data_IF_501329462445
#
_entry.id   IF_501329462445
#
_cell.length_a   1.000
_cell.length_b   1.000
_cell.length_c   1.000
_cell.angle_alpha   90.00
_cell.angle_beta   90.00
_cell.angle_gamma   90.00
#
_symmetry.space_group_name_H-M   'P 1'
#
loop_
_entity.id
_entity.type
_entity.pdbx_description
1 polymer ?
#
# COMPACT_ATOMS: atom_id res chain seq x y z
N UNK A 1 1.81 -7.81 -36.89
CA UNK A 1 1.92 -7.70 -35.72
C UNK A 1 1.47 -8.81 -34.85
N UNK A 2 2.59 -9.81 -34.39
CA UNK A 2 1.57 -10.50 -33.39
C UNK A 2 1.19 -10.66 -32.21
N UNK A 3 -0.44 -9.73 -31.78
CA UNK A 3 -0.67 -9.82 -30.60
C UNK A 3 0.23 -10.63 -29.56
N UNK A 4 1.03 -10.40 -28.55
CA UNK A 4 1.60 -11.41 -27.86
C UNK A 4 0.28 -11.23 -26.72
N UNK A 5 0.02 -12.43 -26.58
CA UNK A 5 -0.61 -12.59 -25.05
C UNK A 5 0.30 -12.51 -23.75
N UNK A 6 0.08 -11.14 -23.08
CA UNK A 6 0.61 -11.40 -21.97
C UNK A 6 0.22 -11.70 -20.60
N UNK A 7 0.39 -12.16 -19.57
CA UNK A 7 -0.33 -12.55 -18.56
C UNK A 7 0.78 -11.69 -17.40
N UNK A 8 -0.08 -11.48 -16.64
CA UNK A 8 0.35 -10.41 -15.25
C UNK A 8 -0.09 -11.13 -14.23
N UNK A 9 0.32 -11.75 -13.13
CA UNK A 9 0.26 -11.92 -11.66
C UNK A 9 0.84 -11.02 -11.04
N UNK A 10 -0.54 -10.85 -10.60
CA UNK A 10 -0.14 -9.35 -9.01
C UNK A 10 0.17 -10.20 -7.90
N UNK A 11 1.45 -10.58 -7.25
CA UNK A 11 1.82 -11.28 -5.98
C UNK A 11 1.86 -9.82 -5.11
N UNK A 12 1.34 -9.11 -5.25
CA UNK A 12 1.83 -8.03 -3.89
C UNK A 12 0.42 -8.13 -2.58
N UNK A 13 0.97 -8.08 -1.62
CA UNK A 13 0.87 -8.57 -0.17
C UNK A 13 0.80 -6.79 0.53
N UNK A 14 -0.25 -6.64 1.06
CA UNK A 14 -0.30 -5.73 2.06
C UNK A 14 0.71 -5.63 3.20
N UNK A 15 1.03 -4.02 3.84
CA UNK A 15 1.62 -4.70 5.08
C UNK A 15 3.15 -5.98 5.11
N UNK A 16 3.54 -6.38 4.08
CA UNK A 16 4.63 -7.26 4.44
C UNK A 16 5.70 -6.45 4.02
N UNK A 17 6.89 -7.56 4.26
CA UNK A 17 8.14 -7.08 4.17
C UNK A 17 8.78 -8.02 2.97
N UNK A 18 10.20 -8.33 3.21
CA UNK A 18 11.46 -8.70 2.16
C UNK A 18 11.37 -10.25 3.05
N UNK A 19 11.19 -9.99 3.93
CA UNK A 19 10.95 -11.33 5.14
C UNK A 19 9.93 -12.46 4.49
N UNK A 20 8.82 -11.87 4.21
CA UNK A 20 7.62 -12.77 3.27
C UNK A 20 7.37 -13.09 2.25
N UNK A 21 8.19 -11.74 1.79
CA UNK A 21 7.94 -11.94 -0.09
C UNK A 21 8.82 -12.49 -0.79
N UNK A 22 10.71 -13.40 0.18
CA UNK A 22 11.36 -14.07 -0.60
C UNK A 22 10.84 -15.55 -0.51
N UNK A 23 9.82 -16.15 0.75
CA UNK A 23 9.07 -17.12 0.35
C UNK A 23 8.39 -17.34 -1.17
N UNK A 24 7.67 -15.68 -0.87
CA UNK A 24 6.50 -16.25 -2.69
C UNK A 24 7.85 -16.12 -3.60
N UNK A 25 7.93 -15.17 -3.89
CA UNK A 25 9.34 -15.61 -4.93
C UNK A 25 10.29 -16.53 -5.10
N UNK A 26 10.62 -17.43 -4.27
CA UNK A 26 11.12 -19.05 -4.31
C UNK A 26 9.38 -19.35 -4.71
N UNK A 27 8.46 -19.51 -4.70
CA UNK A 27 7.15 -20.63 -5.15
C UNK A 27 6.52 -19.88 -6.61
N UNK A 28 7.00 -18.40 -6.82
CA UNK A 28 6.89 -18.22 -8.62
C UNK A 28 7.52 -18.33 -9.02
N UNK A 29 8.70 -18.38 -8.55
CA UNK A 29 10.36 -18.79 -9.52
C UNK A 29 9.93 -20.94 -10.01
N UNK A 30 9.05 -21.22 -9.21
CA UNK A 30 8.54 -22.56 -9.88
C UNK A 30 7.72 -22.59 -10.92
N UNK A 31 7.02 -21.56 -11.19
CA UNK A 31 6.29 -21.62 -12.49
C UNK A 31 6.70 -20.87 -13.48
N UNK A 32 7.98 -20.75 -13.85
CA UNK A 32 8.80 -20.50 -15.13
C UNK A 32 8.57 -18.91 -15.37
N UNK A 33 8.14 -18.06 -15.13
CA UNK A 33 7.83 -16.91 -15.10
C UNK A 33 8.80 -16.02 -16.15
N UNK A 34 8.23 -15.48 -17.16
CA UNK A 34 9.66 -14.88 -17.88
C UNK A 34 9.98 -13.95 -17.43
N UNK A 35 9.30 -12.73 -16.99
CA UNK A 35 9.93 -11.78 -15.99
C UNK A 35 9.18 -11.48 -14.70
N UNK A 36 10.29 -11.02 -13.66
CA UNK A 36 9.98 -10.35 -12.18
C UNK A 36 10.16 -8.97 -12.22
N UNK A 37 9.21 -8.45 -11.93
CA UNK A 37 9.10 -6.56 -11.17
C UNK A 37 9.45 -6.76 -9.61
N UNK A 38 10.36 -6.51 -9.21
CA UNK A 38 10.24 -6.01 -7.64
C UNK A 38 10.55 -4.46 -7.39
N UNK A 39 9.76 -4.35 -6.34
CA UNK A 39 8.77 -3.26 -5.63
C UNK A 39 8.63 -3.39 -4.52
N UNK A 40 9.63 -3.13 -3.28
CA UNK A 40 9.13 -3.50 -2.39
C UNK A 40 10.50 -2.88 -1.23
N UNK A 41 10.32 -2.08 -0.28
CA UNK A 41 10.74 -1.48 0.75
C UNK A 41 9.89 -0.45 1.92
N UNK A 42 8.79 -0.59 1.63
CA UNK A 42 7.78 0.92 2.89
C UNK A 42 7.50 -0.01 3.96
N UNK A 43 7.73 -1.27 4.16
CA UNK A 43 7.62 -2.07 4.80
C UNK A 43 8.17 -3.02 6.20
N UNK A 44 9.73 -2.64 5.73
CA UNK A 44 11.02 -3.15 5.80
C UNK A 44 11.31 -3.07 7.32
N UNK A 45 10.88 -1.66 8.00
CA UNK A 45 10.98 -1.37 9.19
C UNK A 45 9.91 -1.70 10.33
N UNK A 46 8.72 -1.79 9.71
CA UNK A 46 7.13 -2.05 10.48
C UNK A 46 6.56 -3.63 10.46
N UNK A 47 6.86 -4.13 9.36
CA UNK A 47 6.08 -5.36 8.82
C UNK A 47 7.06 -6.43 9.58
N UNK A 48 6.94 -7.64 9.40
CA UNK A 48 7.31 -8.57 10.26
C UNK A 48 8.56 -8.93 10.42
N UNK A 49 9.46 -9.05 11.95
CA UNK A 49 10.34 -8.85 11.92
C UNK A 49 11.63 -7.67 11.85
N UNK A 50 11.13 -6.70 11.54
CA UNK A 50 11.25 -5.51 11.97
C UNK A 50 11.54 -4.23 12.94
N UNK A 51 12.39 -3.48 13.38
CA UNK A 51 12.23 -3.09 14.90
C UNK A 51 11.38 -2.21 15.11
N UNK A 52 10.58 -1.73 14.20
CA UNK A 52 9.10 -0.79 14.66
C UNK A 52 8.32 -1.42 14.30
N UNK A 53 8.02 -3.14 14.25
CA UNK A 53 6.69 -3.81 14.42
C UNK A 53 5.82 -4.10 15.65
N UNK A 54 4.71 -4.72 15.18
CA UNK A 54 3.90 -5.43 16.08
C UNK A 54 3.26 -6.83 16.11
N UNK A 55 3.93 -7.26 14.99
CA UNK A 55 3.68 -8.55 14.74
C UNK A 55 4.78 -9.63 14.62
N UNK A 56 6.08 -9.52 15.28
CA UNK A 56 6.82 -9.77 16.02
C UNK A 56 8.01 -9.03 17.28
N UNK A 57 8.98 -9.87 18.29
CA UNK A 57 9.30 -9.38 19.16
C UNK A 57 10.86 -9.05 18.70
N UNK A 58 11.41 -7.91 18.30
CA UNK A 58 12.56 -7.15 17.77
C UNK A 58 13.07 -8.04 16.40
N UNK A 59 14.29 -7.66 15.92
CA UNK A 59 14.77 -8.01 15.12
C UNK A 59 15.84 -9.19 15.26
N UNK A 60 15.32 -10.70 15.25
CA UNK A 60 16.38 -11.70 15.54
C UNK A 60 17.49 -11.18 14.28
N UNK A 61 18.34 -12.70 14.23
CA UNK A 61 19.18 -12.97 13.18
C UNK A 61 18.62 -13.40 12.26
N UNK A 62 19.25 -13.01 11.14
CA UNK A 62 18.57 -13.74 9.56
C UNK A 62 17.97 -15.44 10.03
N UNK A 63 19.11 -15.66 9.84
CA UNK A 63 18.85 -17.76 10.43
C UNK A 63 17.63 -18.36 11.63
N UNK A 64 17.54 -17.35 12.06
CA UNK A 64 15.91 -17.58 12.92
C UNK A 64 15.06 -17.24 12.05
N UNK A 65 14.42 -16.22 11.84
CA UNK A 65 13.90 -15.76 10.88
C UNK A 65 13.72 -16.55 9.76
N UNK A 66 14.67 -17.62 9.30
CA UNK A 66 14.75 -18.28 8.37
C UNK A 66 13.76 -19.59 8.60
N UNK A 67 14.29 -19.67 9.95
CA UNK A 67 14.07 -20.77 10.98
C UNK A 67 12.47 -21.02 11.41
N UNK A 68 11.89 -19.74 12.25
CA UNK A 68 10.49 -19.57 11.92
C UNK A 68 9.85 -19.49 11.13
N UNK A 69 10.13 -19.17 9.77
CA UNK A 69 9.01 -19.36 8.31
C UNK A 69 9.14 -20.65 7.87
N UNK A 70 10.38 -21.56 7.89
CA UNK A 70 10.18 -22.71 7.49
C UNK A 70 9.50 -24.04 8.82
N UNK A 71 9.67 -23.36 9.48
CA UNK A 71 8.93 -23.94 10.96
C UNK A 71 7.24 -24.13 10.38
N UNK A 72 6.96 -22.55 10.38
CA UNK A 72 5.53 -22.86 10.01
C UNK A 72 5.02 -23.05 9.01
N UNK A 73 6.12 -23.90 7.88
CA UNK A 73 4.98 -24.52 6.59
C UNK A 73 5.21 -25.84 6.93
N UNK A 74 5.24 -25.81 8.09
CA UNK A 74 4.54 -27.63 8.94
C UNK A 74 3.85 -27.50 9.60
N UNK A 75 3.15 -28.97 9.68
CA UNK A 75 1.57 -29.02 10.60
C UNK A 75 2.24 -28.79 11.94
N UNK A 76 3.39 -28.95 12.33
CA UNK A 76 3.61 -29.18 13.55
C UNK A 76 4.09 -27.89 13.87
N UNK A 77 4.98 -27.12 13.02
CA UNK A 77 5.28 -25.92 13.53
C UNK A 77 3.94 -25.06 13.53
N UNK A 78 2.99 -24.94 12.58
CA UNK A 78 1.30 -24.47 13.20
C UNK A 78 0.94 -24.72 14.43
N UNK A 79 0.92 -26.08 14.94
CA UNK A 79 0.30 -26.17 16.34
C UNK A 79 0.79 -26.14 17.22
N UNK A 80 2.23 -25.70 17.40
CA UNK A 80 3.60 -25.17 17.97
C UNK A 80 2.68 -23.49 17.96
N UNK A 81 3.12 -23.09 16.66
CA UNK A 81 2.54 -21.47 17.01
C UNK A 81 1.04 -21.19 17.54
N UNK A 82 0.15 -22.13 17.25
CA UNK A 82 -1.08 -22.00 17.70
C UNK A 82 -1.04 -22.18 19.32
N UNK A 83 -0.10 -22.72 20.19
CA UNK A 83 0.00 -23.47 21.10
C UNK A 83 0.31 -22.28 21.85
N UNK A 84 1.32 -21.60 21.04
CA UNK A 84 2.23 -20.27 22.01
C UNK A 84 2.02 -19.02 21.64
N UNK A 85 1.01 -18.86 20.81
CA UNK A 85 0.77 -17.09 20.33
C UNK A 85 -0.07 -16.50 21.59
N UNK A 86 0.13 -15.54 21.38
CA UNK A 86 -0.95 -14.62 22.79
C UNK A 86 -2.09 -14.68 21.93
N UNK A 87 -3.13 -14.64 22.71
CA UNK A 87 -4.62 -14.53 22.13
C UNK A 87 -4.52 -13.20 21.31
N UNK A 88 -4.57 -13.43 20.03
CA UNK A 88 -4.53 -12.35 18.78
C UNK A 88 -5.21 -11.48 19.36
N UNK A 89 -5.11 -9.75 19.09
CA UNK A 89 -6.74 -8.94 19.24
C UNK A 89 -8.09 -9.26 18.60
N UNK A 90 -8.95 -8.40 19.15
CA UNK A 90 -10.07 -9.61 18.28
C UNK A 90 -10.19 -8.41 16.78
N UNK A 91 -9.41 -7.66 17.19
CA UNK A 91 -9.72 -6.69 15.72
C UNK A 91 -8.28 -5.76 15.31
N UNK A 92 -7.53 -6.07 14.27
CA UNK A 92 -6.53 -5.58 13.55
C UNK A 92 -7.06 -3.63 14.16
N UNK A 93 -6.52 -2.91 14.69
CA UNK A 93 -6.51 -1.62 14.78
C UNK A 93 -5.84 -0.87 13.80
N UNK A 94 -5.15 -1.92 12.76
CA UNK A 94 -4.65 -0.74 12.05
C UNK A 94 -3.19 -0.15 12.09
N UNK A 95 -3.03 1.23 11.56
CA UNK A 95 -1.60 1.77 11.70
C UNK A 95 -1.15 2.38 13.53
N UNK A 96 -2.67 2.38 13.97
CA UNK A 96 -2.43 3.44 14.91
C UNK A 96 -2.10 2.25 16.04
N UNK A 97 -2.56 1.01 15.74
CA UNK A 97 -1.12 -0.15 16.89
C UNK A 97 0.70 0.25 17.33
N UNK A 98 0.84 1.20 15.89
CA UNK A 98 2.43 0.70 16.13
C UNK A 98 2.49 2.77 16.55
N UNK A 99 2.10 3.51 17.21
CA UNK A 99 2.13 4.87 17.70
C UNK A 99 3.04 4.63 18.54
N UNK A 100 3.02 3.47 19.89
CA UNK A 100 3.97 3.05 20.77
C UNK A 100 5.88 2.59 20.09
N UNK A 101 5.57 2.36 18.58
CA UNK A 101 7.06 1.87 18.34
C UNK A 101 7.74 2.24 17.23
N UNK A 102 7.73 3.94 17.94
CA UNK A 102 9.07 5.16 17.39
C UNK A 102 10.29 4.83 17.13
N UNK A 103 10.95 4.42 15.98
CA UNK A 103 12.05 4.23 16.03
C UNK A 103 12.73 5.53 15.45
N UNK A 104 13.75 5.93 16.14
CA UNK A 104 14.94 7.20 15.64
C UNK A 104 15.97 6.64 14.47
N UNK A 105 16.27 7.41 13.35
CA UNK A 105 17.38 7.18 13.18
C UNK A 105 18.38 6.98 13.37
N UNK A 106 19.01 7.24 14.23
CA UNK A 106 20.18 6.85 15.18
C UNK A 106 20.26 5.58 16.00
N UNK A 107 18.64 5.14 15.91
CA UNK A 107 18.83 3.66 16.93
C UNK A 107 19.52 2.57 15.45
N UNK A 108 20.37 1.63 16.34
CA UNK A 108 21.65 0.85 16.18
C UNK A 108 20.71 -0.28 15.52
N UNK A 109 19.45 -0.68 16.34
CA UNK A 109 18.54 -1.72 15.46
C UNK A 109 17.87 -1.58 14.04
N UNK A 110 18.15 -0.28 13.69
CA UNK A 110 18.20 -0.37 11.78
C UNK A 110 19.14 -0.71 10.91
N UNK A 111 20.37 -1.40 11.80
CA UNK A 111 21.52 -2.00 10.98
C UNK A 111 21.26 -3.21 10.51
N UNK A 112 20.23 -3.89 11.75
CA UNK A 112 19.78 -5.32 11.22
C UNK A 112 18.97 -5.34 10.24
N UNK A 113 17.99 -4.35 10.03
CA UNK A 113 16.80 -4.68 9.16
C UNK A 113 17.13 -3.74 7.74
N UNK A 114 18.36 -3.17 7.83
CA UNK A 114 19.00 -2.51 6.12
C UNK A 114 19.75 -4.18 6.43
N UNK A 115 20.38 -4.41 6.76
CA UNK A 115 21.34 -6.11 6.40
C UNK A 115 20.47 -6.85 5.61
N UNK A 116 19.21 -7.33 6.48
CA UNK A 116 18.18 -8.36 6.31
C UNK A 116 17.84 -8.08 4.79
N UNK A 117 17.14 -6.86 4.87
CA UNK A 117 16.58 -6.44 3.43
C UNK A 117 17.50 -6.65 2.22
N UNK A 118 19.20 -6.01 2.18
CA UNK A 118 20.31 -6.32 1.37
C UNK A 118 19.80 -7.75 0.91
N UNK A 119 20.26 -8.66 2.44
CA UNK A 119 20.00 -9.87 1.56
C UNK A 119 19.24 -10.99 1.17
N UNK A 120 17.82 -10.47 1.99
CA UNK A 120 16.50 -10.97 1.06
C UNK A 120 16.65 -10.43 -0.42
N UNK A 121 17.00 -9.10 -0.47
CA UNK A 121 16.75 -9.03 -2.02
C UNK A 121 17.93 -9.50 -2.94
N UNK A 122 19.31 -9.93 -2.27
CA UNK A 122 19.88 -9.83 -3.22
C UNK A 122 19.33 -11.65 -3.44
N UNK A 123 19.37 -12.59 -2.28
CA UNK A 123 18.37 -13.52 -2.53
C UNK A 123 17.10 -13.77 -3.55
N UNK A 124 16.28 -12.83 -3.42
CA UNK A 124 15.10 -12.55 -4.39
C UNK A 124 15.37 -12.29 -5.69
N UNK A 125 16.93 -11.66 -6.54
CA UNK A 125 16.87 -11.53 -7.13
C UNK A 125 17.84 -12.71 -8.27
N UNK A 126 18.29 -13.60 -6.99
CA UNK A 126 18.94 -14.68 -7.48
C UNK A 126 18.17 -16.06 -8.08
N UNK A 127 17.22 -16.25 -6.95
CA UNK A 127 16.31 -16.92 -6.77
C UNK A 127 15.28 -16.85 -8.04
N UNK A 128 14.82 -15.52 -8.69
CA UNK A 128 13.96 -15.05 -9.59
C UNK A 128 15.16 -15.01 -11.01
N UNK A 129 16.18 -14.65 -11.31
CA UNK A 129 17.21 -14.60 -12.26
C UNK A 129 17.65 -16.37 -12.67
N UNK A 130 17.55 -17.52 -11.40
CA UNK A 130 18.33 -18.56 -11.56
C UNK A 130 16.65 -19.42 -12.21
N UNK A 131 15.25 -18.94 -12.30
CA UNK A 131 14.75 -19.44 -13.13
C UNK A 131 14.22 -18.86 -14.50
N UNK A 132 15.55 -18.42 -15.03
CA UNK A 132 15.22 -18.08 -16.15
C UNK A 132 14.50 -16.70 -16.55
N UNK A 133 14.12 -16.28 -15.79
CA UNK A 133 13.04 -14.85 -16.01
C UNK A 133 14.12 -13.42 -16.06
N UNK A 134 13.88 -12.81 -16.98
CA UNK A 134 14.15 -11.34 -16.92
C UNK A 134 13.98 -10.94 -14.58
N UNK A 135 14.82 -10.17 -14.44
CA UNK A 135 14.87 -9.29 -13.52
C UNK A 135 14.64 -7.72 -13.35
N UNK A 136 13.13 -7.59 -13.16
CA UNK A 136 13.65 -5.48 -13.07
C UNK A 136 13.26 -5.35 -11.16
N UNK A 137 14.30 -4.35 -11.01
CA UNK A 137 13.93 -3.84 -9.04
C UNK A 137 13.75 -2.20 -9.38
N UNK A 138 12.98 -2.12 -8.85
CA UNK A 138 12.80 -0.60 -8.80
C UNK A 138 12.83 -0.48 -7.08
N UNK A 139 13.41 1.14 -7.20
CA UNK A 139 13.31 2.05 -6.07
C UNK A 139 11.47 2.33 -5.37
N UNK A 140 12.06 2.55 -4.25
CA UNK A 140 10.49 2.85 -3.90
C UNK A 140 10.33 4.29 -3.30
N UNK A 141 9.40 5.33 -4.61
CA UNK A 141 9.34 6.63 -3.71
C UNK A 141 8.15 6.35 -3.18
N UNK A 142 8.04 7.57 -2.06
CA UNK A 142 7.19 7.78 -1.08
C UNK A 142 6.99 9.33 -1.04
N UNK A 143 5.47 9.86 -0.74
CA UNK A 143 5.47 11.28 -0.63
C UNK A 143 6.28 11.91 0.29
N UNK A 144 6.31 13.43 -0.26
CA UNK A 144 7.53 14.01 0.07
C UNK A 144 6.81 15.52 0.70
N UNK A 145 6.85 16.19 -0.75
CA UNK A 145 5.88 17.37 -0.41
C UNK A 145 4.57 17.19 0.07
N UNK A 146 3.96 18.34 0.78
CA UNK A 146 2.33 18.22 1.40
C UNK A 146 2.16 16.99 1.93
N UNK A 147 3.18 16.62 2.73
CA UNK A 147 3.20 15.24 3.67
C UNK A 147 3.49 15.29 4.84
N UNK A 148 3.44 15.94 6.10
CA UNK A 148 4.14 16.03 7.33
C UNK A 148 4.86 14.19 7.48
N UNK A 149 5.94 14.43 8.47
CA UNK A 149 6.13 13.07 8.93
C UNK A 149 5.30 12.86 10.27
N UNK A 150 5.54 11.39 10.39
CA UNK A 150 4.06 10.78 11.45
C UNK A 150 4.33 10.94 12.99
N UNK A 151 5.73 11.05 13.11
CA UNK A 151 5.87 11.54 14.15
C UNK A 151 7.52 11.56 14.42
N UNK A 152 7.72 12.46 15.50
CA UNK A 152 9.52 13.01 15.82
C UNK A 152 9.67 12.99 17.32
N UNK A 153 11.09 12.90 17.47
CA UNK A 153 11.39 12.67 18.81
C UNK A 153 12.71 13.21 18.75
N UNK A 154 13.13 14.00 20.08
CA UNK A 154 14.25 14.71 20.18
C UNK A 154 15.44 13.77 20.22
N UNK A 155 16.39 14.42 20.70
CA UNK A 155 18.06 13.64 20.68
C UNK A 155 17.98 13.86 22.10
N UNK A 156 18.37 12.67 22.73
CA UNK A 156 19.36 12.67 24.28
C UNK A 156 19.84 13.97 24.55
N UNK A 157 20.10 14.78 25.76
CA UNK A 157 20.43 15.67 25.92
C UNK A 157 20.15 17.41 24.89
N UNK A 158 19.32 17.38 24.69
CA UNK A 158 19.09 18.32 23.98
C UNK A 158 18.07 19.69 24.71
N UNK A 159 18.64 20.85 24.93
CA UNK A 159 18.14 21.97 25.51
C UNK A 159 16.43 22.01 24.73
N UNK A 160 15.83 21.20 25.29
CA UNK A 160 14.30 21.88 25.17
C UNK A 160 13.57 22.90 24.95
N UNK A 161 14.46 23.58 26.16
CA UNK A 161 13.27 24.62 26.72
C UNK A 161 13.70 25.70 25.31
N UNK A 162 15.44 26.08 24.77
CA UNK A 162 15.68 26.91 23.90
C UNK A 162 15.29 26.27 22.80
N UNK A 163 15.40 25.05 22.51
CA UNK A 163 14.65 24.73 20.99
C UNK A 163 13.09 24.76 20.85
N UNK A 164 12.48 24.83 22.07
CA UNK A 164 10.98 24.99 21.87
C UNK A 164 10.87 26.68 22.04
N UNK A 165 11.46 27.94 22.28
CA UNK A 165 11.58 29.16 21.87
C UNK A 165 12.04 29.37 20.66
N UNK A 166 12.60 28.86 19.91
CA UNK A 166 12.76 28.95 18.45
C UNK A 166 11.45 28.28 17.73
N UNK A 167 11.54 27.32 17.93
CA UNK A 167 10.61 26.34 16.90
C UNK A 167 9.15 27.11 16.99
N UNK A 168 8.43 27.46 18.61
CA UNK A 168 7.33 27.98 18.38
C UNK A 168 6.98 29.49 17.56
N UNK A 169 8.30 29.99 17.52
CA UNK A 169 7.88 31.25 16.50
C UNK A 169 7.03 31.51 14.83
N UNK A 170 7.33 29.87 14.59
CA UNK A 170 6.51 29.76 13.86
C UNK A 170 6.71 30.11 11.88
N UNK A 171 8.01 30.42 11.95
CA UNK A 171 9.18 30.71 10.95
C UNK A 171 10.15 30.63 10.88
N UNK A 172 10.67 30.65 9.27
CA UNK A 172 11.76 30.03 8.73
C UNK A 172 12.71 30.32 9.53
N UNK A 173 13.38 31.71 10.75
CA UNK A 173 14.37 32.08 10.92
C UNK A 173 14.15 31.58 12.68
N UNK A 174 13.28 31.34 13.13
CA UNK A 174 12.86 30.55 14.26
C UNK A 174 13.37 28.80 13.69
N UNK A 175 12.93 28.54 13.01
CA UNK A 175 13.45 27.16 12.70
C UNK A 175 14.69 26.83 11.76
N UNK A 176 15.63 27.41 11.38
CA UNK A 176 17.15 27.92 11.42
C UNK A 176 17.65 27.56 12.50
N UNK A 177 17.25 28.70 13.68
CA UNK A 177 17.40 28.49 15.15
C UNK A 177 17.29 27.54 15.85
N UNK A 178 16.21 26.80 15.41
CA UNK A 178 15.96 25.41 16.27
C UNK A 178 16.73 24.10 15.56
N UNK A 179 17.10 24.02 14.18
CA UNK A 179 18.12 23.33 14.06
C UNK A 179 19.59 23.30 14.28
N UNK A 180 19.81 24.19 14.51
CA UNK A 180 21.25 24.65 15.22
C UNK A 180 21.16 23.82 16.30
N UNK A 181 20.02 23.17 17.60
CA UNK A 181 20.05 22.99 18.55
C UNK A 181 19.52 21.04 18.82
N UNK A 182 18.80 21.01 17.84
CA UNK A 182 18.32 19.85 17.60
C UNK A 182 17.82 19.39 15.87
N UNK A 183 18.61 19.13 14.53
CA UNK A 183 18.41 19.03 13.69
C UNK A 183 17.65 17.62 13.55
N UNK A 184 17.33 16.72 14.33
CA UNK A 184 16.83 15.27 14.54
C UNK A 184 15.38 15.10 14.70
N UNK A 185 14.88 16.30 14.34
CA UNK A 185 13.38 16.26 15.03
C UNK A 185 12.47 16.51 13.46
N UNK A 186 12.06 15.54 13.08
CA UNK A 186 11.73 15.44 11.40
C UNK A 186 10.49 16.77 11.18
N UNK A 187 9.82 16.92 12.21
CA UNK A 187 8.97 17.79 12.15
C UNK A 187 9.27 19.48 11.54
N UNK A 188 10.55 19.52 12.23
CA UNK A 188 11.46 20.92 11.81
C UNK A 188 12.19 20.56 10.77
N UNK A 189 12.23 19.88 10.01
CA UNK A 189 12.93 19.62 8.76
C UNK A 189 11.59 20.02 7.94
N UNK A 190 10.48 19.05 8.21
CA UNK A 190 9.14 19.53 7.23
C UNK A 190 8.96 21.10 7.12
N UNK A 191 8.72 21.69 8.37
CA UNK A 191 8.29 23.05 8.42
C UNK A 191 9.39 24.14 7.42
N UNK A 192 10.83 23.75 8.08
CA UNK A 192 12.09 24.23 7.32
C UNK A 192 11.79 24.03 6.08
N UNK A 193 11.49 23.11 5.43
CA UNK A 193 11.17 22.92 3.69
C UNK A 193 10.18 23.42 3.20
N UNK A 194 8.94 23.73 3.99
CA UNK A 194 8.06 24.49 3.83
C UNK A 194 8.21 26.08 3.21
N UNK A 195 9.08 26.66 4.03
CA UNK A 195 9.22 28.04 4.06
C UNK A 195 10.67 28.12 3.68
N UNK A 196 11.61 27.37 3.93
CA UNK A 196 12.72 27.39 2.80
C UNK A 196 13.00 27.21 1.09
N UNK A 197 11.48 26.14 0.89
CA UNK A 197 12.02 25.73 -0.62
C UNK A 197 13.21 24.87 -0.59
N UNK A 198 13.67 24.46 0.17
CA UNK A 198 14.76 23.53 -0.03
C UNK A 198 14.38 21.81 0.21
N UNK A 199 14.65 20.96 -1.08
CA UNK A 199 14.20 19.86 -0.98
C UNK A 199 15.02 18.41 -0.25
N UNK A 200 16.12 18.84 0.28
CA UNK A 200 16.81 18.32 0.91
C UNK A 200 16.64 17.96 2.65
N UNK A 201 15.41 19.33 2.85
CA UNK A 201 15.14 18.96 4.29
C UNK A 201 13.48 17.91 4.30
N UNK A 202 12.93 18.01 2.92
CA UNK A 202 11.71 16.95 3.05
C UNK A 202 12.26 15.40 2.39
N UNK A 203 13.32 15.39 2.43
CA UNK A 203 14.00 13.95 2.14
C UNK A 203 14.68 13.26 3.73
N UNK A 204 15.12 14.87 4.47
CA UNK A 204 15.11 14.86 5.79
C UNK A 204 14.12 14.37 7.08
N UNK A 205 13.00 15.15 6.47
CA UNK A 205 11.74 14.82 7.37
C UNK A 205 11.44 13.48 7.47
N UNK A 206 11.29 12.92 5.67
CA UNK A 206 10.86 11.22 5.65
C UNK A 206 12.51 10.75 6.68
N UNK A 207 13.24 10.61 6.25
CA UNK A 207 14.10 9.64 7.13
C UNK A 207 14.70 10.00 8.56
N UNK A 208 13.96 10.85 9.04
CA UNK A 208 13.74 11.36 10.68
C UNK A 208 12.05 10.75 11.17
N UNK A 209 11.59 10.46 10.08
CA UNK A 209 9.97 10.15 10.60
C UNK A 209 10.30 8.98 11.64
N UNK A 210 9.75 9.26 13.03
CA UNK A 210 9.80 7.81 13.83
C UNK A 210 8.99 6.52 13.93
N UNK A 211 7.76 7.33 12.87
CA UNK A 211 7.01 6.41 12.33
C UNK A 211 7.49 5.78 11.01
N UNK A 212 8.36 5.08 10.87
CA UNK A 212 8.86 4.61 9.92
C UNK A 212 7.75 3.55 8.93
N UNK A 213 6.61 4.06 8.31
CA UNK A 213 6.29 3.55 7.57
C UNK A 213 6.36 3.67 6.25
N UNK A 214 7.72 4.46 5.38
CA UNK A 214 8.20 4.44 4.39
C UNK A 214 9.34 4.42 4.52
N UNK A 215 9.39 3.92 3.12
CA UNK A 215 10.89 3.39 2.48
C UNK A 215 12.17 5.11 2.36
N UNK A 216 13.21 5.03 3.29
CA UNK A 216 14.19 5.95 3.66
C UNK A 216 14.98 5.79 2.73
N UNK A 217 15.78 6.81 2.70
CA UNK A 217 16.69 6.88 1.77
C UNK A 217 17.67 5.74 1.82
N UNK A 218 18.33 4.83 2.77
CA UNK A 218 18.79 3.62 2.97
C UNK A 218 18.64 2.50 2.23
N UNK A 219 16.98 2.45 2.38
CA UNK A 219 16.36 1.65 1.65
C UNK A 219 16.34 1.81 0.01
N UNK A 220 16.39 2.76 -0.28
CA UNK A 220 16.41 3.19 -1.69
C UNK A 220 17.85 2.97 -1.91
N UNK A 221 18.60 3.12 -1.58
CA UNK A 221 20.34 3.34 -1.93
C UNK A 221 20.22 1.49 -1.64
N UNK A 222 19.97 0.70 -1.22
CA UNK A 222 20.64 -0.76 -1.12
C UNK A 222 19.89 -1.18 -2.44
N UNK A 223 18.68 -0.87 -2.75
CA UNK A 223 18.31 -1.03 -4.01
C UNK A 223 18.83 -1.15 -5.35
N UNK A 224 19.74 0.35 -5.16
CA UNK A 224 20.32 0.72 -6.44
C UNK A 224 21.94 -0.37 -6.45
N UNK A 225 22.17 -0.48 -4.94
CA UNK A 225 23.41 -0.93 -4.67
C UNK A 225 23.32 -2.69 -5.73
N UNK A 226 21.98 -3.09 -4.75
CA UNK A 226 21.80 -4.33 -5.08
C UNK A 226 21.00 -4.51 -6.52
N UNK A 227 20.43 -3.66 -6.91
CA UNK A 227 19.53 -3.93 -8.48
C UNK A 227 21.05 -3.76 -9.70
N UNK A 228 22.00 -2.42 -9.38
CA UNK A 228 22.42 -2.34 -10.81
C UNK A 228 22.15 -2.35 -11.67
N UNK A 229 22.36 -3.18 -13.22
CA UNK A 229 21.64 -3.17 -14.29
C UNK A 229 20.43 -3.36 -14.38
N UNK A 230 19.78 -4.04 -12.97
CA UNK A 230 18.45 -4.57 -13.25
C UNK A 230 17.46 -3.49 -12.73
N UNK A 231 18.19 -2.18 -12.10
CA UNK A 231 17.58 -1.06 -11.86
C UNK A 231 16.63 -0.05 -12.74
N UNK A 232 15.26 -0.19 -12.09
CA UNK A 232 13.98 0.77 -12.72
C UNK A 232 14.37 1.75 -11.87
N UNK A 233 14.49 2.90 -11.86
CA UNK A 233 14.78 3.92 -10.70
C UNK A 233 13.40 4.43 -10.55
N UNK A 234 12.40 4.46 -9.72
CA UNK A 234 11.32 4.65 -9.60
C UNK A 234 11.40 6.58 -8.90
N UNK A 235 12.19 6.18 -8.01
CA UNK A 235 12.27 7.85 -7.62
C UNK A 235 12.96 8.81 -8.88
N UNK A 236 13.93 8.58 -9.60
CA UNK A 236 13.39 9.39 -10.77
C UNK A 236 12.93 9.83 -11.80
N UNK A 237 11.84 8.30 -11.92
CA UNK A 237 10.43 8.17 -12.25
C UNK A 237 9.37 9.67 -11.97
N UNK A 238 9.31 9.75 -10.84
CA UNK A 238 8.52 10.47 -10.03
C UNK A 238 8.91 11.99 -9.35
N UNK A 239 10.29 12.29 -9.29
CA UNK A 239 10.78 13.33 -9.29
C UNK A 239 10.48 13.96 -7.31
N UNK A 240 10.06 14.74 -7.04
CA UNK A 240 9.68 15.10 -6.18
C UNK A 240 8.18 15.38 -5.57
N UNK A 241 7.61 13.99 -5.52
CA UNK A 241 6.15 13.11 -5.21
C UNK A 241 5.42 14.26 -4.33
N UNK A 242 4.26 14.53 -4.79
CA UNK A 242 3.20 15.28 -4.04
C UNK A 242 2.11 14.59 -4.26
N UNK A 243 0.58 15.74 -3.61
CA UNK A 243 -0.52 14.70 -3.56
C UNK A 243 -0.87 14.43 -5.16
N UNK A 244 0.06 14.45 -6.19
CA UNK A 244 -0.94 14.26 -7.47
C UNK A 244 -0.08 12.90 -7.60
N UNK A 245 1.13 12.55 -7.25
CA UNK A 245 1.80 11.34 -7.54
C UNK A 245 1.34 9.84 -5.84
N UNK A 246 0.72 10.86 -5.05
CA UNK A 246 0.39 9.82 -3.79
C UNK A 246 -0.52 9.94 -3.06
N UNK A 247 -1.35 9.54 -2.80
CA UNK A 247 -3.16 9.54 -2.37
C UNK A 247 -2.36 10.20 -0.58
N UNK A 248 -1.27 9.82 -0.07
CA UNK A 248 -0.88 9.51 1.61
C UNK A 248 0.71 9.29 1.09
N UNK A 249 1.01 8.67 2.59
CA UNK A 249 2.43 8.74 2.92
C UNK A 249 3.30 7.95 1.74
N UNK A 250 2.57 6.77 0.94
CA UNK A 250 3.02 5.13 0.48
C UNK A 250 1.83 5.18 -0.95
N UNK A 251 0.97 5.25 -0.94
CA UNK A 251 -0.44 4.55 -1.83
C UNK A 251 -0.24 5.74 -2.85
N UNK A 252 -0.19 5.27 -4.05
CA UNK A 252 -0.27 6.18 -5.34
C UNK A 252 -1.60 6.41 -5.53
N UNK A 253 -1.69 7.63 -6.12
CA UNK A 253 -2.49 8.00 -7.44
C UNK A 253 -2.45 6.86 -8.86
N UNK A 254 -4.09 7.14 -9.88
CA UNK A 254 -3.76 6.80 -11.17
C UNK A 254 -2.48 7.05 -11.49
N UNK A 255 -1.80 8.50 -11.75
CA UNK A 255 -1.09 9.44 -12.10
C UNK A 255 0.32 8.59 -11.48
N UNK A 256 0.60 7.94 -10.45
CA UNK A 256 1.88 7.79 -9.71
C UNK A 256 1.37 6.61 -10.31
N UNK A 257 0.94 5.58 -10.27
CA UNK A 257 0.66 4.24 -10.85
C UNK A 257 1.22 3.93 -12.30
N UNK A 258 0.59 5.31 -12.97
CA UNK A 258 0.93 5.63 -14.40
C UNK A 258 2.66 5.69 -14.83
N UNK A 259 3.53 6.97 -13.81
CA UNK A 259 4.88 6.71 -14.11
C UNK A 259 5.81 5.49 -13.84
N UNK A 260 5.51 5.19 -12.09
CA UNK A 260 5.91 3.81 -12.41
C UNK A 260 6.26 2.60 -13.07
N UNK A 261 4.75 2.18 -13.49
CA UNK A 261 4.52 1.76 -14.52
C UNK A 261 4.99 2.23 -16.08
N UNK A 262 5.10 3.36 -16.25
CA UNK A 262 6.03 3.76 -17.97
C UNK A 262 7.43 3.30 -17.48
N UNK A 263 7.99 3.77 -16.54
CA UNK A 263 9.41 3.75 -16.38
C UNK A 263 9.58 2.24 -16.58
N UNK A 264 9.06 1.01 -15.35
CA UNK A 264 8.89 -0.48 -16.14
C UNK A 264 8.59 -0.91 -17.80
N UNK A 265 7.85 -0.07 -18.48
CA UNK A 265 7.38 0.12 -19.88
C UNK A 265 8.39 0.03 -20.90
N UNK A 266 9.14 1.10 -20.27
CA UNK A 266 10.33 1.82 -21.23
C UNK A 266 11.66 0.58 -21.06
N UNK A 267 11.87 0.05 -19.88
CA UNK A 267 12.68 -1.08 -19.38
C UNK A 267 12.54 -2.43 -20.34
N UNK A 268 11.20 -2.65 -20.36
CA UNK A 268 10.53 -3.78 -20.77
C UNK A 268 10.46 -4.24 -22.70
N UNK A 269 9.96 -2.60 -22.93
CA UNK A 269 9.89 -2.83 -24.23
C UNK A 269 10.55 -2.08 -25.12
N UNK A 270 11.78 -1.02 -24.30
CA UNK A 270 12.67 0.03 -25.02
C UNK A 270 11.70 1.26 -25.71
N UNK A 271 10.09 1.39 -25.73
CA UNK A 271 9.69 2.49 -26.50
C UNK A 271 8.71 3.33 -25.52
N UNK A 272 8.37 4.04 -25.42
CA UNK A 272 7.11 4.59 -25.43
C UNK A 272 5.44 4.36 -24.80
N UNK A 273 5.44 4.58 -23.36
CA UNK A 273 4.11 3.33 -22.85
C UNK A 273 2.92 4.57 -23.39
N UNK A 274 1.68 3.19 -23.48
CA UNK A 274 0.67 4.48 -24.16
C UNK A 274 0.70 5.87 -23.04
N UNK A 275 -0.23 6.45 -23.73
CA UNK A 275 -0.71 7.60 -22.63
C UNK A 275 -1.66 7.13 -21.42
N UNK A 276 -1.46 7.93 -20.83
CA UNK A 276 -2.04 7.80 -19.42
C UNK A 276 -3.79 7.48 -19.86
N UNK A 277 -4.26 8.78 -20.68
CA UNK A 277 -5.94 8.40 -20.43
C UNK A 277 -6.21 7.39 -21.31
N UNK A 278 -5.62 6.46 -22.29
CA UNK A 278 -5.73 5.33 -22.87
C UNK A 278 -5.71 4.67 -21.51
N UNK A 279 -4.50 4.46 -20.55
CA UNK A 279 -4.44 3.42 -19.83
C UNK A 279 -5.53 3.31 -18.89
N UNK A 280 -6.02 4.89 -18.26
CA UNK A 280 -7.27 4.86 -17.56
C UNK A 280 -8.80 4.14 -18.13
N UNK A 281 -8.93 4.45 -19.57
CA UNK A 281 -9.80 4.39 -20.40
C UNK A 281 -9.95 2.74 -20.14
N UNK A 282 -8.91 1.98 -21.01
CA UNK A 282 -8.82 0.23 -20.74
C UNK A 282 -9.48 -0.42 -19.62
N UNK A 283 -8.62 0.80 -18.51
CA UNK A 283 -9.22 -0.12 -16.46
C UNK A 283 -10.17 0.87 -16.38
N UNK A 284 -11.02 1.16 -17.53
CA UNK A 284 -12.61 1.48 -16.81
C UNK A 284 -12.32 2.79 -15.48
N UNK A 285 -11.72 3.26 -15.18
CA UNK A 285 -11.43 4.22 -14.06
C UNK A 285 -12.03 5.33 -14.33
N UNK A 286 -13.24 5.66 -13.75
CA UNK A 286 -14.11 6.88 -13.90
C UNK A 286 -14.05 7.31 -12.60
N UNK A 287 -14.83 8.72 -12.28
CA UNK A 287 -15.25 9.30 -11.17
C UNK A 287 -15.95 8.77 -10.45
N UNK A 288 -16.16 7.44 -10.65
CA UNK A 288 -16.69 6.36 -9.88
C UNK A 288 -15.67 5.97 -8.69
N UNK A 289 -14.68 5.41 -9.64
CA UNK A 289 -13.73 4.63 -8.97
C UNK A 289 -12.64 5.61 -7.94
N UNK A 290 -12.70 7.18 -8.56
CA UNK A 290 -11.78 7.86 -8.05
C UNK A 290 -12.54 8.33 -6.39
N UNK A 291 -13.98 8.71 -6.70
CA UNK A 291 -14.72 8.77 -5.46
C UNK A 291 -14.54 7.73 -4.75
N UNK A 292 -14.90 6.08 -4.59
CA UNK A 292 -14.33 5.27 -4.13
C UNK A 292 -13.13 5.08 -3.25
N UNK A 293 -12.03 5.38 -3.88
CA UNK A 293 -10.62 5.64 -3.68
C UNK A 293 -10.42 6.48 -2.58
N UNK A 294 -11.20 8.16 -2.98
CA UNK A 294 -11.04 9.20 -2.45
C UNK A 294 -11.46 8.67 -0.73
N UNK A 295 -12.48 8.15 -0.98
CA UNK A 295 -13.47 7.89 0.60
C UNK A 295 -13.05 6.59 1.18
N UNK A 296 -12.43 5.68 0.96
CA UNK A 296 -11.01 4.52 1.28
C UNK A 296 -10.07 5.56 1.82
N UNK A 297 -9.61 6.66 1.08
CA UNK A 297 -8.48 7.07 1.69
C UNK A 297 -8.63 8.17 2.97
N UNK A 298 -9.91 8.73 2.73
CA UNK A 298 -10.79 9.54 3.74
C UNK A 298 -10.87 8.55 5.10
N UNK A 299 -11.33 7.49 4.99
CA UNK A 299 -11.54 6.97 5.94
C UNK A 299 -10.13 6.20 6.78
N UNK A 300 -8.75 6.37 6.40
CA UNK A 300 -7.83 6.25 6.37
C UNK A 300 -7.36 7.24 7.35
N UNK A 301 -7.23 8.44 6.52
CA UNK A 301 -6.73 9.68 7.67
C UNK A 301 -8.08 9.95 8.94
N UNK A 302 -8.87 9.76 8.88
CA UNK A 302 -9.73 9.99 10.05
C UNK A 302 -9.35 9.03 11.85
N UNK A 303 -7.78 8.80 11.32
CA UNK A 303 -7.56 7.46 12.16
C UNK A 303 -6.08 7.58 12.49
N UNK A 304 -5.40 7.60 13.54
CA UNK A 304 -3.97 7.71 13.68
C UNK A 304 -3.40 6.77 12.79
N UNK A 305 -1.78 7.31 12.70
CA UNK A 305 -1.39 8.27 13.29
C UNK A 305 -1.37 9.87 11.96
N UNK A 306 -2.29 9.47 11.35
CA UNK A 306 -2.47 10.67 10.37
C UNK A 306 -3.24 11.96 11.25
N UNK A 307 -4.37 11.53 11.77
CA UNK A 307 -4.69 12.70 12.91
C UNK A 307 -3.71 13.66 13.71
N UNK A 308 -2.46 12.96 13.73
CA UNK A 308 -1.37 13.95 14.50
C UNK A 308 -0.72 14.46 13.41
N UNK A 309 -0.59 14.66 12.48
CA UNK A 309 -0.21 15.58 11.25
C UNK A 309 -0.49 16.44 11.60
N UNK A 310 0.81 17.67 11.09
CA UNK A 310 0.46 19.09 11.20
C UNK A 310 -0.17 19.81 10.10
N UNK A 311 -0.30 18.91 8.88
CA UNK A 311 -0.81 19.25 7.78
C UNK A 311 -2.25 18.63 7.82
N UNK A 312 -2.83 17.63 8.86
CA UNK A 312 -3.64 16.53 8.44
C UNK A 312 -4.82 17.36 7.97
N UNK A 313 -5.57 18.46 8.55
CA UNK A 313 -6.18 18.55 8.01
C UNK A 313 -6.40 19.45 6.58
N UNK A 314 -5.13 19.82 6.05
CA UNK A 314 -5.27 20.59 4.35
C UNK A 314 -5.30 19.03 3.82
N UNK A 315 -4.34 17.96 4.03
CA UNK A 315 -4.87 16.70 3.16
C UNK A 315 -6.03 16.26 3.04
N UNK A 316 -6.62 16.32 4.41
CA UNK A 316 -8.74 15.83 4.54
C UNK A 316 -9.27 16.91 3.30
N UNK A 317 -8.88 18.08 3.49
CA UNK A 317 -9.61 18.96 2.97
C UNK A 317 -9.44 18.74 0.92
N UNK A 318 -8.10 18.89 0.83
CA UNK A 318 -7.82 18.15 -0.83
C UNK A 318 -8.69 16.75 -1.08
N UNK A 319 -8.70 15.96 -0.14
CA UNK A 319 -9.30 14.40 -0.50
C UNK A 319 -10.69 14.60 -0.92
N UNK A 320 -11.66 15.59 0.20
CA UNK A 320 -12.66 15.64 0.48
C UNK A 320 -13.29 16.59 -1.10
N UNK A 321 -12.47 17.64 -1.60
CA UNK A 321 -12.78 18.40 -2.62
C UNK A 321 -12.65 16.95 -3.60
N UNK A 322 -11.38 16.62 -4.16
CA UNK A 322 -11.15 14.76 -4.74
C UNK A 322 -12.32 13.68 -4.93
N UNK A 323 -12.98 13.71 -3.90
CA UNK A 323 -14.54 12.43 -3.74
C UNK A 323 -15.65 13.72 -4.47
N UNK A 324 -15.60 15.29 -4.23
CA UNK A 324 -16.93 15.69 -4.54
C UNK A 324 -16.91 16.36 -6.14
N UNK A 325 -15.51 15.96 -6.40
CA UNK A 325 -15.69 16.32 -7.91
C UNK A 325 -15.51 14.94 -8.68
N UNK A 326 -15.43 14.30 -8.01
CA UNK A 326 -15.13 12.91 -8.64
C UNK A 326 -17.00 12.32 -8.80
N UNK A 327 -18.14 12.43 -7.46
CA UNK A 327 -18.95 12.28 -7.41
C UNK A 327 -20.24 12.94 -8.39
N UNK A 328 -19.69 14.00 -9.08
CA UNK A 328 -20.11 14.61 -9.95
C UNK A 328 -19.89 13.90 -11.74
N UNK A 329 -19.53 13.16 -11.61
CA UNK A 329 -19.45 12.29 -13.18
C UNK A 329 -20.97 11.62 -12.71
N UNK A 330 -21.80 10.96 -14.06
CA UNK A 330 -23.06 11.07 -13.89
C UNK A 330 -23.28 9.55 -13.76
N UNK A 331 -23.64 8.92 -13.16
CA UNK A 331 -23.92 7.17 -13.21
C UNK A 331 -23.70 6.38 -14.29
N UNK A 332 -24.73 7.19 -15.10
CA UNK A 332 -24.50 6.36 -16.78
C UNK A 332 -23.14 6.70 -17.79
N UNK A 333 -22.36 7.67 -17.27
CA UNK A 333 -21.43 7.69 -17.90
C UNK A 333 -20.24 7.02 -17.36
N UNK A 334 -20.06 6.85 -16.07
CA UNK A 334 -19.37 5.47 -15.56
C UNK A 334 -19.82 4.07 -16.05
N UNK A 335 -21.12 4.05 -15.60
CA UNK A 335 -21.72 2.42 -16.34
C UNK A 335 -21.21 2.38 -17.91
N UNK A 336 -21.40 3.21 -18.64
CA UNK A 336 -21.36 3.33 -19.88
C UNK A 336 -19.66 2.97 -20.52
N UNK A 337 -18.94 3.33 -19.16
CA UNK A 337 -17.15 3.02 -19.72
C UNK A 337 -16.87 1.87 -19.05
N UNK A 338 -17.60 0.98 -18.03
CA UNK A 338 -17.60 -0.40 -17.58
C UNK A 338 -17.95 -1.49 -18.47
N UNK A 339 -19.44 -0.93 -19.30
CA UNK A 339 -19.34 -1.68 -20.53
C UNK A 339 -18.85 -1.61 -21.98
N UNK A 340 -18.48 -0.55 -22.34
CA UNK A 340 -17.22 -0.12 -23.06
C UNK A 340 -15.71 -1.11 -22.99
N UNK A 341 -15.88 -1.26 -21.94
CA UNK A 341 -14.22 -1.99 -21.83
C UNK A 341 -14.47 -3.32 -21.97
N UNK A 342 -15.73 -4.01 -21.97
CA UNK A 342 -16.24 -5.29 -21.89
C UNK A 342 -14.79 -7.08 -21.73
N UNK A 343 -14.19 -6.37 -20.00
CA UNK A 343 -12.91 -7.22 -20.04
C UNK A 343 -13.25 -8.53 -19.84
N UNK A 344 -12.45 -9.57 -20.21
CA UNK A 344 -12.42 -10.36 -19.20
C UNK A 344 -11.63 -10.67 -18.45
N UNK A 345 -11.45 -9.27 -17.80
CA UNK A 345 -10.49 -8.84 -16.44
C UNK A 345 -11.46 -8.89 -15.51
N UNK A 346 -11.57 -10.08 -14.14
CA UNK A 346 -12.21 -10.19 -13.13
C UNK A 346 -12.05 -8.97 -12.28
N UNK A 347 -10.97 -8.26 -12.11
CA UNK A 347 -11.04 -7.08 -10.95
C UNK A 347 -12.09 -5.47 -12.05
N UNK A 348 -11.89 -5.77 -13.07
CA UNK A 348 -12.76 -4.65 -13.88
C UNK A 348 -14.35 -4.80 -13.52
N UNK A 349 -14.52 -6.36 -13.45
CA UNK A 349 -16.44 -6.57 -13.62
C UNK A 349 -16.54 -6.79 -12.04
N UNK A 350 -15.47 -6.99 -11.26
CA UNK A 350 -15.78 -6.50 -9.70
C UNK A 350 -16.25 -5.16 -9.85
N UNK A 351 -15.42 -4.43 -10.16
CA UNK A 351 -16.10 -2.93 -10.09
C UNK A 351 -17.24 -2.64 -10.44
N UNK A 352 -17.51 -3.29 -11.52
CA UNK A 352 -18.98 -2.82 -12.32
C UNK A 352 -19.81 -3.72 -11.70
N UNK A 353 -19.08 -4.65 -11.09
CA UNK A 353 -20.63 -5.16 -9.66
C UNK A 353 -21.05 -4.14 -8.80
N UNK A 354 -19.52 -3.95 -8.46
CA UNK A 354 -19.85 -2.75 -7.17
C UNK A 354 -20.42 -1.41 -7.44
N UNK A 355 -20.45 -0.87 -8.70
CA UNK A 355 -20.75 0.23 -9.54
C UNK A 355 -22.36 -0.31 -9.39
N UNK A 356 -22.91 -1.12 -9.57
CA UNK A 356 -24.28 -1.39 -9.75
C UNK A 356 -24.75 -1.63 -8.40
N UNK A 357 -24.01 -2.19 -7.66
CA UNK A 357 -24.72 -2.71 -6.13
C UNK A 357 -24.35 -1.87 -4.91
N UNK A 358 -23.78 -0.45 -5.32
CA UNK A 358 -23.68 -0.23 -3.88
C UNK A 358 -24.65 1.00 -3.84
N UNK A 359 -24.87 1.74 -2.37
CA UNK A 359 -26.11 2.65 -2.11
C UNK A 359 -25.37 4.06 -1.75
N UNK A 360 -24.38 4.25 -1.91
CA UNK A 360 -23.83 5.57 -0.97
C UNK A 360 -24.20 6.60 -2.47
N UNK A 361 -23.48 7.98 -2.02
CA UNK A 361 -23.83 9.14 -2.20
C UNK A 361 -23.65 9.29 -3.98
N UNK A 362 -22.79 8.74 -4.54
CA UNK A 362 -22.37 8.11 -6.09
C UNK A 362 -24.35 8.30 -6.97
N UNK A 363 -24.42 7.35 -6.05
CA UNK A 363 -25.82 6.69 -6.89
C UNK A 363 -26.80 6.98 -6.17
N UNK A 364 -26.91 7.33 -5.20
CA UNK A 364 -28.10 8.00 -4.24
C UNK A 364 -28.99 9.04 -5.04
N UNK A 365 -27.76 10.21 -5.61
CA UNK A 365 -27.87 10.88 -6.66
C UNK A 365 -28.39 10.96 -7.71
N UNK A 366 -28.97 9.46 -8.62
CA UNK A 366 -29.74 8.80 -9.61
C UNK A 366 -30.40 7.32 -9.72
N UNK A 367 -30.36 6.69 -8.81
CA UNK A 367 -30.92 5.25 -8.68
C UNK A 367 -30.63 4.45 -7.36
N UNK A 368 -31.22 3.60 -7.73
CA UNK A 368 -31.34 2.59 -6.51
C UNK A 368 -29.75 1.41 -6.81
N UNK A 369 -29.79 0.52 -5.93
CA UNK A 369 -28.46 -0.30 -6.07
C UNK A 369 -29.53 -1.56 -7.04
N UNK A 370 -28.84 -1.79 -8.08
CA UNK A 370 -29.84 -3.12 -8.88
C UNK A 370 -28.89 -4.65 -8.52
N UNK A 371 -29.40 -4.86 -7.73
CA UNK A 371 -29.16 -6.45 -7.20
C UNK A 371 -28.94 -7.26 -8.49
N UNK A 372 -30.01 -7.27 -9.50
CA UNK A 372 -30.28 -8.75 -10.63
C UNK A 372 -29.50 -8.34 -11.38
N UNK A 373 -28.52 -6.57 -11.79
CA UNK A 373 -27.63 -6.54 -12.70
C UNK A 373 -26.52 -6.78 -12.11
N UNK A 374 -26.09 -6.76 -10.80
CA UNK A 374 -24.98 -7.12 -10.15
C UNK A 374 -24.19 -8.41 -10.14
N UNK A 375 -25.51 -9.40 -9.47
CA UNK A 375 -25.34 -10.81 -9.35
C UNK A 375 -24.38 -11.28 -10.07
N UNK A 376 -24.77 -11.63 -11.66
CA UNK A 376 -24.07 -12.14 -12.32
C UNK A 376 -22.66 -11.78 -12.63
N UNK A 377 -22.52 -10.30 -12.25
CA UNK A 377 -20.74 -9.95 -12.57
C UNK A 377 -20.28 -10.57 -11.42
N UNK A 378 -20.97 -10.65 -10.10
CA UNK A 378 -20.07 -11.15 -9.07
C UNK A 378 -19.68 -13.06 -9.13
N UNK A 379 -21.12 -13.46 -10.00
CA UNK A 379 -20.65 -14.82 -10.32
C UNK A 379 -19.50 -15.10 -10.82
N UNK A 380 -19.55 -14.54 -12.00
CA UNK A 380 -18.58 -14.34 -13.00
C UNK A 380 -17.19 -14.56 -12.59
N UNK A 381 -16.74 -13.22 -11.97
CA UNK A 381 -15.53 -13.02 -10.95
C UNK A 381 -15.42 -13.97 -9.77
N UNK A 382 -16.31 -14.94 -9.44
CA UNK A 382 -16.05 -16.05 -8.51
C UNK A 382 -15.66 -17.44 -8.98
N UNK A 383 -16.41 -17.18 -10.27
CA UNK A 383 -15.88 -18.28 -11.32
C UNK A 383 -13.97 -18.69 -11.37
N UNK A 384 -13.84 -17.02 -11.67
CA UNK A 384 -12.33 -16.94 -12.20
C UNK A 384 -11.73 -16.61 -10.82
N UNK A 385 -12.21 -16.46 -9.49
CA UNK A 385 -11.46 -16.54 -8.76
C UNK A 385 -12.04 -16.83 -7.26
N UNK A 386 -12.34 -17.84 -7.33
CA UNK A 386 -13.11 -18.47 -6.45
C UNK A 386 -13.03 -18.72 -4.16
N UNK A 387 -11.65 -18.14 -4.39
CA UNK A 387 -10.81 -17.58 -3.33
C UNK A 387 -10.93 -16.52 -2.94
N UNK A 388 -11.93 -15.51 -4.07
CA UNK A 388 -11.74 -13.96 -3.56
C UNK A 388 -13.19 -13.67 -2.44
N UNK A 389 -12.42 -13.76 -0.96
CA UNK A 389 -13.62 -13.38 0.10
C UNK A 389 -14.32 -12.54 -0.49
N UNK A 390 -13.93 -11.06 -0.52
CA UNK A 390 -14.99 -10.02 -0.49
C UNK A 390 -15.85 -10.09 -1.73
N UNK A 391 -15.57 -10.52 -3.07
CA UNK A 391 -16.45 -10.50 -3.98
C UNK A 391 -17.57 -11.95 -3.70
N UNK A 392 -17.57 -13.35 -3.10
CA UNK A 392 -18.16 -13.74 -2.43
C UNK A 392 -18.93 -13.10 -1.23
N UNK A 393 -18.41 -12.07 -0.37
CA UNK A 393 -19.27 -11.31 0.84
C UNK A 393 -20.29 -10.44 0.01
N UNK A 394 -19.83 -9.87 -0.98
CA UNK A 394 -20.77 -8.76 -2.04
C UNK A 394 -21.87 -9.79 -2.57
N UNK A 395 -21.37 -10.69 -3.39
CA UNK A 395 -22.47 -11.51 -4.02
C UNK A 395 -23.35 -11.88 -2.56
N UNK A 396 -23.51 -12.29 -1.54
CA UNK A 396 -24.27 -12.88 -0.58
C UNK A 396 -24.95 -11.67 -0.30
N UNK A 397 -24.37 -10.39 0.24
CA UNK A 397 -24.90 -9.09 0.55
C UNK A 397 -26.14 -8.70 -0.91
N UNK A 398 -25.79 -8.86 -2.16
CA UNK A 398 -26.31 -8.71 -3.00
C UNK A 398 -27.57 -9.63 -3.75
N UNK A 399 -27.47 -10.99 -3.41
CA UNK A 399 -28.42 -12.20 -2.88
C UNK A 399 -29.46 -12.08 -1.82
N UNK A 400 -28.90 -11.85 -0.95
CA UNK A 400 -30.32 -10.94 0.25
C UNK A 400 -31.12 -9.37 0.08
N UNK A 401 -30.72 -8.65 -1.27
CA UNK A 401 -30.89 -7.44 -1.57
C UNK A 401 -31.86 -8.07 -2.16
N UNK A 402 -31.81 -9.44 -3.29
CA UNK A 402 -32.51 -9.47 -4.26
C UNK A 402 -33.73 -10.58 -3.98
N UNK A 403 -33.95 -10.60 -2.34
CA UNK A 403 -34.48 -11.74 -1.76
C UNK A 403 -34.42 -12.98 -1.78
N UNK A 404 -33.35 -13.42 -2.20
CA UNK A 404 -32.33 -14.65 -2.73
C UNK A 404 -32.21 -14.96 -1.47
N UNK A 405 -32.83 -14.88 -0.01
CA UNK A 405 -32.25 -15.75 0.95
C UNK A 405 -31.38 -16.95 1.36
N UNK A 406 -31.63 -17.97 0.29
CA UNK A 406 -31.13 -19.17 0.79
C UNK A 406 -29.61 -19.28 -0.01
N UNK A 407 -29.27 -18.49 -1.34
CA UNK A 407 -28.44 -18.50 -2.27
C UNK A 407 -27.39 -17.59 -1.11
N UNK A 408 -27.84 -16.53 -0.41
CA UNK A 408 -27.38 -15.77 0.51
C UNK A 408 -26.43 -16.43 1.01
N UNK A 409 -27.52 -17.53 1.81
CA UNK A 409 -26.89 -18.05 3.02
C UNK A 409 -25.58 -19.01 2.29
N UNK A 410 -25.84 -19.63 1.64
CA UNK A 410 -24.85 -20.41 1.08
C UNK A 410 -23.85 -20.10 0.57
N UNK A 411 -23.75 -18.71 -0.18
CA UNK A 411 -22.58 -17.60 -0.18
C UNK A 411 -21.77 -17.64 1.05
N UNK A 412 -22.54 -17.21 2.29
CA UNK A 412 -22.02 -17.17 3.56
C UNK A 412 -21.54 -18.41 4.30
N UNK A 413 -21.90 -19.61 3.89
CA UNK A 413 -21.64 -20.64 4.31
C UNK A 413 -19.86 -20.93 3.35
N UNK A 414 -20.05 -20.59 2.46
CA UNK A 414 -19.13 -21.24 1.50
C UNK A 414 -17.38 -19.99 1.89
N UNK A 415 -18.44 -18.86 2.43
CA UNK A 415 -17.02 -17.71 2.41
C UNK A 415 -16.20 -18.29 4.08
N UNK A 416 -17.25 -18.99 5.11
CA UNK A 416 -16.65 -19.28 6.54
C UNK A 416 -15.95 -20.78 6.36
N UNK A 417 -16.68 -21.45 5.03
CA UNK A 417 -15.37 -22.27 5.12
C UNK A 417 -14.48 -22.46 3.97
N UNK A 418 -13.92 -21.86 4.10
CA UNK A 418 -12.74 -20.89 2.94
C UNK A 418 -11.98 -20.36 3.57
N UNK A 419 -12.53 -19.37 4.79
CA UNK A 419 -11.95 -18.04 5.62
C UNK A 419 -12.76 -18.25 7.11
N UNK A 420 -12.29 -19.01 8.05
CA UNK A 420 -13.15 -19.01 9.28
C UNK A 420 -12.99 -17.85 9.36
N UNK A 421 -12.31 -17.10 9.48
CA UNK A 421 -11.84 -15.94 10.49
C UNK A 421 -12.61 -14.21 10.00
N UNK A 422 -12.81 -14.88 8.54
CA UNK A 422 -13.36 -13.45 7.84
C UNK A 422 -14.77 -13.16 8.44
N UNK A 423 -14.55 -11.63 9.11
CA UNK A 423 -15.57 -11.04 9.61
C UNK A 423 -16.99 -10.58 8.41
N UNK A 424 -18.18 -10.94 8.70
CA UNK A 424 -18.84 -10.71 7.28
C UNK A 424 -20.24 -10.62 8.17
N UNK A 425 -20.11 -9.25 8.54
CA UNK A 425 -21.80 -8.82 8.85
C UNK A 425 -22.70 -8.93 7.94
N UNK A 426 -23.59 -10.16 8.76
CA UNK A 426 -25.43 -10.23 8.32
C UNK A 426 -24.57 -11.62 7.51
N UNK A 427 -23.92 -11.77 7.84
CA UNK A 427 -23.52 -13.32 7.65
C UNK A 427 -24.03 -14.36 9.09
N UNK A 428 -24.69 -15.32 8.96
CA UNK A 428 -24.84 -16.22 10.13
C UNK A 428 -23.16 -16.49 10.54
N UNK A 429 -22.92 -16.89 12.32
CA UNK A 429 -21.90 -17.72 12.41
C UNK A 429 -22.16 -18.86 12.19
N UNK A 430 -21.26 -19.54 11.37
CA UNK A 430 -21.23 -21.00 11.47
C UNK A 430 -21.59 -21.76 12.65
#
# INVERSE_FOLDING_TARGET
MLQRKVEVINAGVVAVNSHVLLPIVRDLARHQPDLFLIYAGNNEVVGPWGTGTVFTRGAPPLRLIRLFIAARRTRLGQLIARATAPRAPQQWGGMEMFLGRQVRADDPALDAVYRNFEANLREMIDVASASGARVLVSTVPTRLRDFAPFASSHRPGVDLAAWQAHFAQGNCAGYEKAVAIDPTYAELQYRLATCSNQREHLVQARDLDTLRFRADSHINRIIRDVAGPLLVDGEAAVGVPDAAVFYEHAHLTPRGNYLIASAFYRAIAGGEPPLQEVCERRLALTGFDRYRIAKEVLRRLSHPPFTGQSDHAAQVAALERERDEAAREPFEASEAAYEATDSADPWIRYNHAILLDTRDVFLARRGQPDAARSIPHYEEVLRKLPQFSEARYRLSQALRRAGRLEDALAQCRELHRRRPAYIAPGCPTP
#
